data_IF_906707568235
#
_entry.id   IF_906707568235
#
_cell.length_a   1.000
_cell.length_b   1.000
_cell.length_c   1.000
_cell.angle_alpha   90.00
_cell.angle_beta   90.00
_cell.angle_gamma   90.00
#
_symmetry.space_group_name_H-M   'P 1'
#
loop_
_entity.id
_entity.type
_entity.pdbx_description
1 polymer ?
#
# COMPACT_ATOMS: atom_id res chain seq x y z
N UNK A 1 -29.71 -11.50 12.16
CA UNK A 1 -29.20 -12.06 13.91
C UNK A 1 -28.34 -13.12 13.87
N UNK A 2 -27.23 -13.98 13.49
CA UNK A 2 -26.27 -13.12 13.44
C UNK A 2 -25.29 -13.71 13.18
N UNK A 3 -24.01 -13.45 12.52
CA UNK A 3 -23.03 -13.89 11.25
C UNK A 3 -21.86 -14.71 12.12
N UNK A 4 -21.25 -15.99 11.40
CA UNK A 4 -20.20 -16.40 11.12
C UNK A 4 -19.10 -16.41 11.97
N UNK A 5 -19.10 -16.96 13.13
CA UNK A 5 -17.75 -17.79 13.50
C UNK A 5 -16.58 -17.69 12.72
N UNK A 6 -15.53 -16.33 13.45
CA UNK A 6 -14.13 -16.95 12.90
C UNK A 6 -13.34 -18.44 12.29
N UNK A 7 -12.75 -18.58 11.42
CA UNK A 7 -11.76 -19.26 11.01
C UNK A 7 -10.79 -18.80 10.81
N UNK A 8 -9.61 -18.69 11.57
CA UNK A 8 -7.63 -18.49 11.12
C UNK A 8 -7.71 -19.85 11.02
N UNK A 9 -7.19 -19.53 9.67
CA UNK A 9 -6.59 -20.57 8.91
C UNK A 9 -4.80 -20.86 8.80
N UNK A 10 -4.41 -21.40 9.62
CA UNK A 10 -2.78 -21.20 9.90
C UNK A 10 -2.21 -22.39 8.79
N UNK A 11 -1.26 -21.80 8.18
CA UNK A 11 -0.57 -22.00 6.62
C UNK A 11 0.37 -23.84 7.23
N UNK A 12 0.31 -24.72 5.97
CA UNK A 12 1.42 -25.66 5.53
C UNK A 12 1.26 -26.35 6.32
N UNK A 13 0.82 -27.76 5.38
CA UNK A 13 1.51 -29.33 5.59
C UNK A 13 0.91 -30.27 4.41
N UNK A 14 1.56 -30.15 2.73
CA UNK A 14 0.75 -31.16 2.14
C UNK A 14 2.32 -32.14 2.05
N UNK A 15 2.58 -32.95 2.82
CA UNK A 15 2.91 -34.43 2.96
C UNK A 15 3.12 -35.12 1.70
N UNK A 16 3.77 -35.57 1.03
CA UNK A 16 4.44 -36.06 -0.12
C UNK A 16 4.38 -37.86 -0.40
N UNK A 17 4.09 -38.34 -1.19
CA UNK A 17 4.25 -39.49 -1.62
C UNK A 17 3.80 -39.96 -2.98
N UNK A 18 4.52 -40.17 -4.30
CA UNK A 18 5.55 -41.04 -5.30
C UNK A 18 4.96 -42.51 -5.12
N UNK A 19 4.75 -43.05 -6.08
CA UNK A 19 5.64 -43.23 -7.62
C UNK A 19 5.05 -44.14 -8.85
N UNK A 20 4.80 -44.20 -10.07
CA UNK A 20 5.90 -44.29 -10.62
C UNK A 20 6.40 -43.95 -11.90
N UNK A 21 7.59 -44.69 -12.78
CA UNK A 21 8.56 -43.98 -13.38
C UNK A 21 8.19 -43.91 -14.83
N UNK A 22 9.11 -42.70 -16.11
CA UNK A 22 9.30 -42.84 -16.86
C UNK A 22 10.44 -42.35 -17.54
N UNK A 23 11.72 -43.57 -17.98
CA UNK A 23 12.66 -42.11 -18.38
C UNK A 23 12.79 -41.76 -19.85
N UNK A 24 13.14 -40.38 -19.98
CA UNK A 24 13.17 -39.99 -21.35
C UNK A 24 14.43 -38.76 -21.02
N UNK A 25 15.65 -38.48 -21.88
CA UNK A 25 16.51 -38.00 -20.64
C UNK A 25 16.55 -37.03 -22.04
N UNK A 26 16.06 -35.67 -21.70
CA UNK A 26 16.57 -34.49 -22.63
C UNK A 26 16.58 -33.35 -21.90
N UNK A 27 17.62 -32.51 -21.42
CA UNK A 27 18.11 -30.84 -20.85
C UNK A 27 17.79 -30.85 -19.90
N UNK A 28 18.75 -29.78 -19.11
CA UNK A 28 18.21 -28.96 -18.05
C UNK A 28 17.34 -28.19 -18.12
N UNK A 29 16.21 -27.87 -17.56
CA UNK A 29 15.10 -26.55 -17.87
C UNK A 29 16.30 -25.42 -17.40
N UNK A 30 16.42 -24.95 -18.29
CA UNK A 30 16.93 -23.62 -17.93
C UNK A 30 16.23 -22.57 -17.03
N UNK A 31 16.49 -22.77 -15.38
CA UNK A 31 15.73 -22.47 -14.48
C UNK A 31 15.98 -20.71 -15.39
N UNK A 32 16.37 -20.12 -16.36
CA UNK A 32 16.03 -18.76 -16.92
C UNK A 32 14.98 -18.23 -16.31
N UNK A 33 15.32 -17.37 -15.35
CA UNK A 33 15.10 -15.97 -14.85
C UNK A 33 13.47 -15.31 -16.02
N UNK A 34 12.43 -16.51 -16.37
CA UNK A 34 11.04 -16.39 -16.74
C UNK A 34 10.33 -15.99 -15.65
N UNK A 35 9.82 -14.95 -15.16
CA UNK A 35 9.23 -14.04 -15.51
C UNK A 35 9.19 -12.56 -14.33
N UNK A 36 10.41 -11.83 -14.66
CA UNK A 36 10.15 -11.22 -14.28
C UNK A 36 9.66 -9.84 -15.50
N UNK A 37 8.81 -10.53 -16.59
CA UNK A 37 7.64 -9.93 -16.69
C UNK A 37 6.52 -9.15 -15.41
N UNK A 38 7.07 -8.16 -14.65
CA UNK A 38 6.41 -7.18 -14.24
C UNK A 38 5.90 -6.95 -15.56
N UNK A 39 4.52 -6.99 -16.23
CA UNK A 39 4.10 -6.34 -17.28
C UNK A 39 3.83 -5.04 -16.54
N UNK A 40 4.65 -4.38 -17.23
CA UNK A 40 4.53 -2.45 -17.57
C UNK A 40 2.76 -2.65 -17.74
N UNK A 41 2.20 -2.66 -16.22
CA UNK A 41 0.85 -2.00 -16.13
C UNK A 41 1.03 -0.71 -17.16
N UNK A 42 0.13 -0.54 -17.96
CA UNK A 42 0.25 0.63 -19.02
C UNK A 42 0.28 1.77 -17.92
N UNK A 43 0.47 3.04 -17.67
CA UNK A 43 0.96 3.78 -16.87
C UNK A 43 -0.76 4.39 -17.19
N UNK A 44 -1.17 4.33 -16.39
CA UNK A 44 -3.02 5.27 -16.45
C UNK A 44 -2.19 6.12 -16.62
N UNK A 45 -2.69 7.60 -17.23
CA UNK A 45 -2.61 9.03 -17.38
C UNK A 45 -2.67 9.39 -16.05
N UNK A 46 -1.47 10.23 -15.40
CA UNK A 46 -1.62 10.48 -14.50
C UNK A 46 -2.22 11.42 -14.09
N UNK A 47 -3.57 11.35 -13.25
CA UNK A 47 -4.30 12.53 -13.04
C UNK A 47 -3.47 13.33 -12.12
N UNK A 48 -3.53 14.85 -12.67
CA UNK A 48 -2.92 15.90 -11.90
C UNK A 48 -3.94 15.65 -10.11
N UNK A 49 -3.00 16.33 -9.20
CA UNK A 49 -3.20 16.67 -8.13
C UNK A 49 -4.07 17.44 -7.99
N UNK A 50 -5.39 17.29 -6.73
CA UNK A 50 -5.81 18.65 -6.52
C UNK A 50 -5.39 18.22 -5.08
N UNK A 51 -4.88 19.70 -5.00
CA UNK A 51 -4.66 20.00 -3.52
C UNK A 51 -5.46 20.29 -2.33
N UNK A 52 -7.21 19.92 -3.02
CA UNK A 52 -8.00 20.37 -1.64
C UNK A 52 -8.42 19.09 -0.76
N UNK A 53 -7.93 17.71 -1.73
CA UNK A 53 -7.78 16.54 -1.21
C UNK A 53 -7.08 16.72 0.47
N UNK A 54 -5.56 17.35 -0.72
CA UNK A 54 -4.90 17.02 1.35
C UNK A 54 -5.67 18.03 2.30
N UNK A 55 -5.96 19.07 2.30
CA UNK A 55 -6.57 19.94 3.17
C UNK A 55 -7.94 19.22 3.92
N UNK A 56 -8.57 18.84 2.88
CA UNK A 56 -9.76 17.58 3.60
C UNK A 56 -9.10 16.50 4.28
N UNK A 57 -8.51 16.04 4.14
CA UNK A 57 -7.72 14.67 4.93
C UNK A 57 -7.27 15.43 6.15
N UNK A 58 -6.47 16.60 5.91
CA UNK A 58 -5.99 17.50 7.24
C UNK A 58 -6.63 17.79 8.04
N UNK A 59 -8.29 18.41 8.16
CA UNK A 59 -9.08 18.91 8.30
C UNK A 59 -9.69 18.04 9.25
N UNK A 60 -10.31 16.37 8.49
CA UNK A 60 -10.58 15.37 8.74
C UNK A 60 -10.00 14.78 9.92
N UNK A 61 -8.76 14.95 10.05
CA UNK A 61 -8.00 14.03 10.86
C UNK A 61 -7.84 15.01 12.38
N UNK A 62 -7.94 16.18 11.81
CA UNK A 62 -8.22 17.30 12.75
C UNK A 62 -9.13 17.28 13.92
N UNK A 63 -10.52 17.38 13.19
CA UNK A 63 -11.87 17.07 13.68
C UNK A 63 -12.20 15.60 14.12
N UNK A 64 -11.75 14.37 13.96
CA UNK A 64 -11.76 13.54 13.71
C UNK A 64 -11.27 12.12 14.53
N UNK A 65 -9.57 12.62 14.49
CA UNK A 65 -8.88 11.66 15.29
C UNK A 65 -9.42 11.30 16.51
N UNK A 66 -8.86 10.07 16.74
CA UNK A 66 -9.52 9.55 18.58
C UNK A 66 -8.75 10.38 19.85
N UNK A 67 -7.75 10.97 19.51
CA UNK A 67 -6.76 11.55 20.69
C UNK A 67 -6.93 12.98 20.07
N UNK A 68 -7.45 13.73 21.22
CA UNK A 68 -7.52 15.42 20.69
C UNK A 68 -6.25 16.07 20.79
N UNK A 69 -5.17 15.12 21.66
CA UNK A 69 -3.66 15.82 21.44
C UNK A 69 -2.65 15.33 20.42
N UNK A 70 -3.26 14.19 19.70
CA UNK A 70 -2.24 13.61 18.33
C UNK A 70 -1.37 13.68 18.68
N UNK A 71 -0.90 12.84 20.20
CA UNK A 71 -0.33 11.77 20.90
C UNK A 71 1.14 12.90 20.88
N UNK A 72 0.65 14.40 21.53
CA UNK A 72 1.41 15.45 21.78
C UNK A 72 2.05 16.25 20.92
N UNK A 73 1.23 15.72 19.26
CA UNK A 73 1.77 16.62 18.38
C UNK A 73 0.96 17.58 17.96
N UNK A 74 1.90 18.72 17.67
CA UNK A 74 0.98 20.01 16.87
C UNK A 74 0.28 19.98 15.72
N UNK A 75 -0.68 19.18 15.78
CA UNK A 75 -1.02 19.26 13.98
C UNK A 75 -1.07 20.05 12.70
N UNK A 76 -1.35 21.38 13.60
CA UNK A 76 -0.66 22.59 12.73
C UNK A 76 0.32 22.72 12.01
N UNK A 77 1.18 22.65 12.89
CA UNK A 77 2.94 22.98 12.32
C UNK A 77 3.00 21.58 11.54
N UNK A 78 2.22 20.57 11.72
CA UNK A 78 2.46 19.36 10.29
C UNK A 78 2.19 19.98 9.69
N UNK A 79 0.65 20.67 9.22
CA UNK A 79 0.04 21.07 8.02
C UNK A 79 1.14 21.86 7.21
N UNK A 80 1.67 22.66 8.00
CA UNK A 80 2.64 23.91 7.71
C UNK A 80 3.68 23.32 7.11
N UNK A 81 4.04 22.15 7.67
CA UNK A 81 5.42 21.08 6.93
C UNK A 81 5.37 20.40 5.80
N UNK A 82 4.07 19.91 5.73
CA UNK A 82 3.32 19.25 4.54
C UNK A 82 2.76 20.23 2.99
N UNK A 83 2.52 21.29 3.36
CA UNK A 83 1.50 22.09 2.07
C UNK A 83 2.28 22.44 1.31
N UNK A 84 3.33 22.91 1.45
CA UNK A 84 4.91 23.48 0.09
C UNK A 84 4.99 22.19 -0.69
N UNK A 85 4.91 20.74 -0.20
CA UNK A 85 5.21 19.25 -1.39
C UNK A 85 3.92 19.40 -1.99
N UNK A 86 2.89 19.47 -0.75
CA UNK A 86 1.38 19.00 -1.60
C UNK A 86 0.68 20.04 -2.83
N UNK A 87 1.40 21.05 -2.33
CA UNK A 87 1.49 21.92 -3.13
C UNK A 87 2.37 21.89 -4.84
N UNK A 88 3.32 21.23 -4.41
CA UNK A 88 3.81 20.55 -5.62
C UNK A 88 3.73 19.37 -6.13
N UNK A 89 2.73 18.86 -5.81
CA UNK A 89 2.36 17.76 -6.37
C UNK A 89 1.95 17.62 -7.58
N UNK A 90 2.70 16.96 -8.35
CA UNK A 90 2.29 17.39 -10.53
C UNK A 90 1.04 15.98 -10.30
N UNK A 91 1.21 15.35 -9.70
CA UNK A 91 0.01 13.66 -9.57
C UNK A 91 -0.79 13.59 -8.39
N UNK A 92 -1.75 13.03 -8.44
CA UNK A 92 -2.58 12.11 -7.37
C UNK A 92 -1.64 11.25 -6.67
N UNK A 93 -0.86 10.55 -7.04
CA UNK A 93 0.20 9.42 -6.86
C UNK A 93 1.14 10.10 -5.72
N UNK A 94 1.62 11.15 -6.10
CA UNK A 94 2.25 11.87 -5.47
C UNK A 94 1.76 12.50 -4.38
N UNK A 95 0.80 13.38 -4.52
CA UNK A 95 0.07 13.97 -3.41
C UNK A 95 -0.65 13.14 -2.31
N UNK A 96 -0.99 11.51 -2.73
CA UNK A 96 -1.41 10.59 -2.10
C UNK A 96 -0.30 10.34 -1.06
N UNK A 97 1.15 10.19 -1.60
CA UNK A 97 2.09 9.85 -1.10
C UNK A 97 2.50 11.19 0.16
N UNK A 98 2.70 12.17 0.06
CA UNK A 98 3.11 13.50 1.04
C UNK A 98 1.57 13.28 1.78
N UNK A 99 0.47 13.30 1.86
CA UNK A 99 -1.13 13.07 2.82
C UNK A 99 -0.20 11.68 3.62
N UNK A 100 -0.19 10.38 3.12
CA UNK A 100 0.08 9.20 3.80
C UNK A 100 1.47 9.16 4.41
N UNK A 101 2.25 10.18 4.37
CA UNK A 101 3.86 11.08 4.81
C UNK A 101 3.11 11.72 6.49
N UNK A 102 2.20 13.00 5.75
CA UNK A 102 2.00 13.39 6.85
C UNK A 102 1.00 12.54 8.23
N UNK A 103 -0.16 11.43 7.41
CA UNK A 103 -0.53 11.17 8.81
C UNK A 103 0.46 9.85 9.20
N UNK A 104 1.34 9.59 9.03
CA UNK A 104 2.48 8.48 9.39
C UNK A 104 2.67 9.14 10.71
N UNK A 105 3.03 10.63 10.92
CA UNK A 105 3.62 11.35 11.88
C UNK A 105 1.99 10.58 13.13
N UNK A 106 1.18 10.62 12.84
CA UNK A 106 -0.05 10.27 14.08
C UNK A 106 0.19 8.51 14.94
N UNK A 107 1.58 7.92 15.25
CA UNK A 107 1.64 6.94 15.54
C UNK A 107 1.21 6.04 16.29
#
# INVERSE_FOLDING_TARGET
>A
MTEAITTVHPRRHFLRLMTTAATAAIAPVSLSAQQRDTAAQPALPATPADISTFEEVWRTVRDRFYDPHFNGLDWSAVRDRYMPDAARATSEEMLARIINDMLSELR
#
